data_IF_793249180706
#
_entry.id   IF_793249180706
#
_cell.length_a   1.000
_cell.length_b   1.000
_cell.length_c   1.000
_cell.angle_alpha   90.00
_cell.angle_beta   90.00
_cell.angle_gamma   90.00
#
_symmetry.space_group_name_H-M   'P 1'
#
loop_
_entity.id
_entity.type
_entity.pdbx_description
1 polymer ?
#
# COMPACT_ATOMS: atom_id res chain seq x y z
N UNK A 1 -8.26 16.85 -6.81
CA UNK A 1 -7.41 15.96 -6.93
C UNK A 1 -8.35 14.60 -6.78
N UNK A 2 -7.86 13.47 -7.43
CA UNK A 2 -8.13 11.98 -7.42
C UNK A 2 -8.63 11.62 -5.60
N UNK A 3 -9.90 11.26 -6.05
CA UNK A 3 -10.50 10.73 -4.42
C UNK A 3 -9.77 9.47 -4.72
N UNK A 4 -9.58 8.90 -3.10
CA UNK A 4 -9.31 7.46 -2.72
C UNK A 4 -10.13 6.80 -3.01
N UNK A 5 -9.43 5.46 -3.43
CA UNK A 5 -11.24 5.03 -3.85
C UNK A 5 -11.72 3.74 -2.80
N UNK A 6 -12.32 4.63 -1.89
CA UNK A 6 -12.52 3.96 -0.35
C UNK A 6 -13.11 2.32 -0.80
N UNK A 7 -13.68 2.23 -1.97
CA UNK A 7 -14.57 0.72 -2.35
C UNK A 7 -13.29 -0.49 -2.05
N UNK A 8 -11.98 0.46 -2.18
CA UNK A 8 -10.72 -0.71 -1.75
C UNK A 8 -10.81 -1.05 -0.45
N UNK A 9 -10.83 -0.46 0.43
CA UNK A 9 -10.98 -0.63 1.94
C UNK A 9 -12.13 -1.40 2.52
N UNK A 10 -11.62 -2.28 3.81
CA UNK A 10 -12.87 -2.82 4.15
C UNK A 10 -13.35 -1.03 5.31
N UNK A 11 -14.78 -1.26 5.40
CA UNK A 11 -15.33 -0.19 6.36
C UNK A 11 -14.39 -0.30 7.80
N UNK A 12 -13.80 -1.65 8.36
CA UNK A 12 -13.24 -1.31 9.95
C UNK A 12 -11.88 -0.92 9.89
N UNK A 13 -11.08 -0.45 8.62
CA UNK A 13 -10.05 0.03 8.55
C UNK A 13 -10.14 1.08 8.03
N UNK A 14 -10.95 1.86 7.48
CA UNK A 14 -11.08 3.14 7.33
C UNK A 14 -11.07 3.94 8.19
N UNK A 15 -10.16 5.27 7.93
CA UNK A 15 -9.71 6.09 9.30
C UNK A 15 -8.47 5.64 9.53
N UNK A 16 -8.24 4.60 10.04
CA UNK A 16 -6.69 4.21 10.63
C UNK A 16 -6.00 4.67 9.83
N UNK A 17 -5.21 5.04 10.86
CA UNK A 17 -3.24 5.59 10.46
C UNK A 17 -1.90 5.47 10.98
N UNK A 18 -1.41 5.30 10.71
CA UNK A 18 0.23 4.48 11.08
C UNK A 18 0.61 5.81 12.13
N UNK A 19 1.33 5.22 13.19
CA UNK A 19 2.07 5.98 14.24
C UNK A 19 3.30 6.36 14.03
N UNK A 20 3.82 6.12 12.85
CA UNK A 20 5.27 6.06 12.41
C UNK A 20 6.06 7.51 12.38
N UNK A 21 6.93 7.49 12.85
CA UNK A 21 7.73 8.97 13.14
C UNK A 21 8.33 9.39 11.44
N UNK A 22 7.89 10.72 11.03
CA UNK A 22 8.57 10.80 10.28
C UNK A 22 9.73 10.84 9.47
N UNK A 23 10.75 11.51 10.32
CA UNK A 23 12.51 11.31 10.16
C UNK A 23 12.23 9.57 10.03
N UNK A 24 11.78 8.82 10.59
CA UNK A 24 12.10 7.23 10.01
C UNK A 24 11.40 7.12 8.99
N UNK A 25 10.32 7.68 8.54
CA UNK A 25 10.26 7.27 7.16
C UNK A 25 10.69 8.03 6.00
N UNK A 26 11.10 8.95 5.94
CA UNK A 26 12.23 9.82 5.04
C UNK A 26 13.33 8.77 4.95
N UNK A 27 13.96 7.89 5.87
CA UNK A 27 14.85 7.18 6.04
C UNK A 27 15.08 6.00 5.04
N UNK A 28 13.30 5.76 5.01
CA UNK A 28 13.45 4.10 4.51
C UNK A 28 12.64 4.44 3.25
N UNK A 29 12.44 5.95 2.55
CA UNK A 29 11.79 6.48 1.01
C UNK A 29 12.90 6.01 0.12
N UNK A 30 12.28 5.47 -0.98
CA UNK A 30 13.38 4.60 -2.15
C UNK A 30 13.72 4.18 -2.28
N UNK A 31 14.26 3.78 -0.56
CA UNK A 31 15.03 1.88 -0.61
C UNK A 31 14.00 0.63 -1.09
N UNK A 32 14.90 0.60 -1.77
CA UNK A 32 14.44 -0.94 -2.62
C UNK A 32 14.00 -2.07 -1.90
N UNK A 33 12.84 -2.48 -2.06
CA UNK A 33 12.68 -3.67 -1.49
C UNK A 33 12.94 -5.27 -2.35
N UNK A 34 12.92 -6.10 -1.49
CA UNK A 34 12.80 -7.65 -1.82
C UNK A 34 11.96 -8.45 -2.90
N UNK A 35 11.15 -8.98 -3.44
CA UNK A 35 10.52 -9.38 -4.14
C UNK A 35 9.60 -10.39 -2.94
N UNK A 36 10.38 -11.11 -1.71
CA UNK A 36 9.70 -10.99 -0.19
C UNK A 36 8.98 -10.46 0.13
N UNK A 37 9.85 -8.85 -0.04
CA UNK A 37 9.11 -7.95 1.11
C UNK A 37 7.71 -7.32 0.44
N UNK A 38 8.15 -7.12 -1.28
CA UNK A 38 6.96 -6.78 -1.89
C UNK A 38 5.47 -7.90 -1.70
N UNK A 39 5.94 -8.90 -1.48
CA UNK A 39 4.54 -10.12 -1.37
C UNK A 39 4.09 -9.61 -0.35
N UNK A 40 4.90 -9.43 1.12
CA UNK A 40 4.72 -9.38 2.25
C UNK A 40 3.76 -7.81 2.58
N UNK A 41 4.17 -6.52 1.26
CA UNK A 41 3.39 -5.40 1.36
C UNK A 41 1.74 -5.83 0.64
N UNK A 42 2.12 -6.33 -0.20
CA UNK A 42 0.92 -6.78 -0.41
C UNK A 42 -0.49 -7.48 -0.15
N UNK A 43 0.52 -8.46 0.87
CA UNK A 43 -0.57 -9.78 2.25
C UNK A 43 -1.35 -8.33 3.03
N UNK A 44 -0.19 -7.50 3.39
CA UNK A 44 -0.37 -6.16 4.22
C UNK A 44 -1.73 -5.46 3.82
N UNK A 45 -1.52 -5.30 2.62
CA UNK A 45 -2.69 -4.56 1.80
C UNK A 45 -4.06 -5.49 2.11
N UNK A 46 -4.00 -6.48 1.52
CA UNK A 46 -5.53 -7.27 1.83
C UNK A 46 -5.90 -7.36 3.18
N UNK A 47 -4.96 -7.37 4.49
CA UNK A 47 -5.35 -7.56 5.37
C UNK A 47 -5.85 -6.13 6.26
N UNK A 48 -5.28 -4.97 5.53
CA UNK A 48 -5.85 -3.80 5.85
C UNK A 48 -7.13 -3.34 5.44
N UNK A 49 -7.50 -4.27 4.40
CA UNK A 49 -8.74 -3.87 3.74
C UNK A 49 -8.96 -4.05 2.18
N UNK A 50 -7.62 -3.53 1.73
CA UNK A 50 -7.41 -3.74 0.06
C UNK A 50 -8.14 -4.87 -0.79
N UNK A 51 -8.93 -5.12 -1.35
CA UNK A 51 -9.86 -5.89 -1.47
C UNK A 51 -9.01 -6.97 -2.86
N UNK A 52 -9.13 -7.91 -2.70
CA UNK A 52 -8.47 -9.17 -3.24
C UNK A 52 -9.04 -9.02 -4.44
N UNK A 53 -10.22 -9.75 -4.51
CA UNK A 53 -11.02 -10.02 -5.35
C UNK A 53 -10.69 -9.07 -6.83
N UNK A 54 -10.10 -7.80 -7.30
CA UNK A 54 -10.18 -6.51 -7.82
C UNK A 54 -8.87 -7.15 -8.80
N UNK A 55 -7.79 -8.46 -8.52
CA UNK A 55 -6.66 -8.65 -8.81
C UNK A 55 -7.29 -10.21 -9.99
N UNK A 56 -8.39 -10.43 -9.79
CA UNK A 56 -8.79 -11.45 -10.79
C UNK A 56 -9.46 -11.44 -11.48
N UNK A 57 -9.69 -10.35 -11.93
CA UNK A 57 -10.08 -9.75 -13.19
C UNK A 57 -9.22 -10.49 -14.31
N UNK A 58 -10.04 -11.16 -15.42
CA UNK A 58 -9.66 -12.04 -15.94
C UNK A 58 -8.32 -11.51 -17.01
N UNK A 59 -8.20 -10.13 -17.00
CA UNK A 59 -7.61 -9.61 -18.34
C UNK A 59 -6.70 -8.40 -17.85
N UNK A 60 -6.44 -8.58 -16.03
CA UNK A 60 -5.72 -8.25 -15.39
C UNK A 60 -3.85 -8.87 -15.36
N UNK A 61 -3.03 -8.20 -16.45
CA UNK A 61 -1.77 -8.46 -15.69
C UNK A 61 -1.55 -8.22 -14.42
N UNK A 62 -0.67 -9.05 -13.04
CA UNK A 62 -0.30 -9.04 -12.20
C UNK A 62 0.61 -7.79 -11.74
N UNK A 63 1.41 -7.13 -12.56
CA UNK A 63 1.86 -6.50 -12.62
C UNK A 63 1.52 -5.36 -12.79
N UNK A 64 0.67 -4.71 -13.49
CA UNK A 64 -0.39 -4.35 -13.61
C UNK A 64 -1.27 -4.13 -12.62
N UNK A 65 -1.89 -4.61 -12.36
CA UNK A 65 -2.33 -4.91 -10.78
C UNK A 65 -1.76 -4.05 -9.60
N UNK A 66 -0.61 -4.72 -9.54
CA UNK A 66 0.44 -4.32 -8.49
C UNK A 66 0.45 -2.56 -8.11
N UNK A 67 0.63 -2.37 -9.48
CA UNK A 67 1.06 -0.55 -9.55
C UNK A 67 -0.62 0.04 -9.12
N UNK A 68 -1.34 -0.73 -9.72
CA UNK A 68 -2.67 0.14 -9.66
C UNK A 68 -2.77 0.21 -7.77
N UNK A 69 -2.68 -1.35 -7.20
CA UNK A 69 -2.83 -1.23 -5.72
C UNK A 69 -2.08 -0.53 -5.13
N UNK A 70 -0.96 -0.37 -5.88
CA UNK A 70 0.39 0.39 -5.04
C UNK A 70 0.26 1.85 -4.90
N UNK A 71 -0.34 2.52 -5.81
CA UNK A 71 -0.53 3.34 -6.63
C UNK A 71 -1.80 4.24 -4.90
N UNK A 72 -2.71 3.20 -5.18
CA UNK A 72 -3.74 3.61 -4.01
C UNK A 72 -3.36 3.93 -2.99
N UNK A 73 -2.40 2.97 -2.35
CA UNK A 73 -1.81 3.00 -1.21
C UNK A 73 -0.92 4.05 -0.92
N UNK A 74 -0.17 4.60 -2.09
CA UNK A 74 0.04 5.65 -1.95
C UNK A 74 -0.22 7.02 -1.88
N UNK A 75 -1.34 7.29 -2.12
CA UNK A 75 -2.37 8.27 -2.45
C UNK A 75 -2.77 8.75 -1.15
N UNK A 76 -2.72 7.34 -0.02
CA UNK A 76 -3.49 7.95 0.91
C UNK A 76 -2.48 7.89 1.98
N UNK A 77 -1.51 6.92 2.22
CA UNK A 77 -0.46 6.96 3.25
C UNK A 77 0.90 7.34 2.85
N UNK A 78 1.30 7.45 1.35
CA UNK A 78 2.51 8.58 1.18
C UNK A 78 2.00 9.20 0.08
N UNK A 79 1.76 10.23 0.67
CA UNK A 79 1.25 11.04 -0.77
C UNK A 79 2.53 11.93 -1.33
N UNK A 80 3.36 11.93 -0.74
CA UNK A 80 4.76 13.24 -1.27
C UNK A 80 4.96 11.89 -2.76
N UNK A 81 5.49 10.75 -2.95
CA UNK A 81 5.63 10.17 -4.04
C UNK A 81 4.49 8.69 -4.41
N UNK A 82 3.53 9.22 -5.36
CA UNK A 82 3.01 8.05 -5.94
C UNK A 82 3.77 7.69 -7.36
N UNK A 83 4.49 6.78 -7.51
CA UNK A 83 5.21 6.20 -8.39
C UNK A 83 4.60 4.30 -8.75
N UNK A 84 3.52 3.62 -7.87
CA UNK A 84 3.17 2.50 -7.98
C UNK A 84 4.35 1.71 -7.69
N UNK A 85 5.37 1.80 -6.94
CA UNK A 85 6.69 1.56 -6.66
C UNK A 85 7.01 1.21 -5.36
N UNK A 86 7.15 -0.20 -4.93
CA UNK A 86 7.13 -0.41 -3.45
C UNK A 86 8.48 0.04 -2.63
N UNK A 87 8.82 0.93 -1.82
CA UNK A 87 10.00 1.27 -1.49
C UNK A 87 9.91 0.38 0.04
N UNK A 88 10.95 0.56 0.77
CA UNK A 88 10.95 0.13 2.31
C UNK A 88 9.94 1.42 3.21
N UNK A 89 9.55 2.35 2.69
CA UNK A 89 9.01 3.50 3.55
C UNK A 89 7.33 2.65 3.66
N UNK A 90 6.85 2.18 2.18
CA UNK A 90 5.54 1.82 1.92
C UNK A 90 5.31 0.70 2.93
N UNK A 91 6.25 -0.58 2.81
CA UNK A 91 6.46 -1.73 3.54
C UNK A 91 6.36 -1.13 4.63
N UNK A 92 7.03 -0.45 5.72
CA UNK A 92 7.18 0.33 7.21
C UNK A 92 5.46 0.46 7.67
N UNK A 93 4.98 1.50 6.63
CA UNK A 93 3.69 1.49 6.71
C UNK A 93 2.53 0.87 6.72
N UNK A 94 2.89 -0.28 6.04
CA UNK A 94 2.00 -1.43 5.69
C UNK A 94 1.86 -2.16 7.34
N UNK A 95 3.37 -2.51 7.42
CA UNK A 95 3.12 -3.36 8.90
C UNK A 95 2.65 -2.82 9.72
N UNK A 96 2.97 -1.62 9.79
CA UNK A 96 2.51 -0.71 11.79
C UNK A 96 0.91 -0.75 11.20
N UNK A 97 0.09 -0.70 9.89
CA UNK A 97 -0.84 -0.40 9.82
C UNK A 97 -2.05 -2.27 9.81
N UNK A 98 -1.16 -3.11 9.87
CA UNK A 98 -1.29 -4.30 10.12
C UNK A 98 -1.56 -4.58 11.53
N UNK A 99 -0.65 -3.74 12.29
CA UNK A 99 -0.88 -3.88 13.80
C UNK A 99 -1.74 -3.60 14.84
N UNK A 100 -2.32 -2.35 14.01
CA UNK A 100 -3.61 -1.71 14.47
C UNK A 100 -4.93 -2.52 14.78
#
# INVERSE_FOLDING_TARGET
GEKFPWKLLSKKKIGYWHNLNQNELIKNRNLKTSSKEKNLFLTNLFKIGYQKKFLYNSNFNRIRFDQIISKAFQRRFRPEIINGKIDQECLLISQNLVKK
#
